data_IF_164709715918
#
_entry.id   IF_164709715918
#
_cell.length_a   1.000
_cell.length_b   1.000
_cell.length_c   1.000
_cell.angle_alpha   90.00
_cell.angle_beta   90.00
_cell.angle_gamma   90.00
#
_symmetry.space_group_name_H-M   'P 1'
#
loop_
_entity.id
_entity.type
_entity.pdbx_description
1 polymer ?
#
# COMPACT_ATOMS: atom_id res chain seq x y z
N UNK A 1 17.90 -38.05 -33.88
CA UNK A 1 17.60 -37.14 -32.91
C UNK A 1 17.35 -35.62 -33.57
N UNK A 2 16.05 -35.08 -33.53
CA UNK A 2 15.93 -33.99 -33.72
C UNK A 2 16.50 -32.90 -33.44
N UNK A 3 17.26 -31.87 -33.72
CA UNK A 3 17.84 -30.95 -32.89
C UNK A 3 16.75 -30.13 -32.15
N UNK A 4 17.23 -29.45 -31.26
CA UNK A 4 16.95 -28.95 -29.98
C UNK A 4 17.05 -27.57 -30.24
N UNK A 5 15.69 -26.97 -30.54
CA UNK A 5 15.28 -25.57 -31.12
C UNK A 5 16.60 -24.31 -29.98
N UNK A 6 17.19 -23.89 -30.69
CA UNK A 6 17.96 -22.99 -29.90
C UNK A 6 16.71 -21.60 -29.60
N UNK A 7 16.74 -21.65 -28.36
CA UNK A 7 16.04 -20.48 -27.68
C UNK A 7 16.77 -19.46 -27.59
N UNK A 8 16.29 -18.50 -28.82
CA UNK A 8 16.94 -17.23 -28.88
C UNK A 8 16.89 -16.15 -27.90
N UNK A 9 17.63 -15.43 -26.83
CA UNK A 9 17.67 -15.05 -25.89
C UNK A 9 16.80 -13.44 -26.36
N UNK A 10 15.75 -13.77 -25.53
CA UNK A 10 14.45 -12.78 -26.00
C UNK A 10 15.35 -11.49 -25.19
N UNK A 11 15.78 -10.34 -26.21
CA UNK A 11 16.45 -9.11 -26.22
C UNK A 11 16.51 -8.28 -24.76
N UNK A 12 17.45 -7.79 -24.29
CA UNK A 12 17.47 -7.23 -23.10
C UNK A 12 17.13 -5.71 -23.54
N UNK A 13 17.12 -5.55 -24.74
CA UNK A 13 16.33 -4.35 -25.27
C UNK A 13 15.42 -4.28 -24.67
N UNK A 14 14.15 -5.02 -24.80
CA UNK A 14 12.66 -5.50 -24.13
C UNK A 14 12.59 -5.38 -22.72
N UNK A 15 13.85 -5.63 -22.06
CA UNK A 15 13.63 -5.82 -20.53
C UNK A 15 13.64 -4.18 -19.92
N UNK A 16 15.02 -3.27 -20.46
CA UNK A 16 15.26 -2.12 -19.97
C UNK A 16 13.81 -1.60 -20.54
N UNK A 17 13.31 -1.41 -21.86
CA UNK A 17 11.96 -0.61 -22.13
C UNK A 17 11.04 -1.06 -20.82
N UNK A 18 10.61 -2.15 -20.48
CA UNK A 18 9.68 -2.30 -19.51
C UNK A 18 9.76 -2.01 -18.16
N UNK A 19 11.33 -2.11 -17.64
CA UNK A 19 11.72 -1.20 -16.72
C UNK A 19 11.94 0.42 -16.96
N UNK A 20 12.09 0.67 -17.59
CA UNK A 20 11.87 2.35 -17.38
C UNK A 20 10.42 2.90 -17.62
N UNK A 21 9.40 1.89 -18.53
CA UNK A 21 8.26 2.75 -18.26
C UNK A 21 7.68 2.29 -17.21
N UNK A 22 8.20 1.41 -16.35
CA UNK A 22 7.35 1.30 -14.89
C UNK A 22 7.99 2.27 -13.52
N UNK A 23 9.63 2.98 -13.80
CA UNK A 23 10.21 3.62 -13.04
C UNK A 23 9.19 4.61 -13.53
N UNK A 24 9.19 5.36 -14.71
CA UNK A 24 8.24 6.21 -15.04
C UNK A 24 6.95 6.30 -14.99
N UNK A 25 6.21 5.25 -14.51
CA UNK A 25 4.76 4.99 -13.93
C UNK A 25 4.96 5.35 -12.49
N UNK A 26 5.96 4.85 -11.74
CA UNK A 26 6.20 5.33 -10.84
C UNK A 26 6.31 6.15 -10.04
N UNK A 27 7.11 7.70 -10.61
CA UNK A 27 7.43 8.69 -10.46
C UNK A 27 5.97 9.50 -10.50
N UNK A 28 5.43 9.58 -12.55
CA UNK A 28 4.16 10.05 -12.20
C UNK A 28 3.53 9.95 -11.33
N UNK A 29 2.89 8.47 -10.80
CA UNK A 29 1.67 8.09 -9.76
C UNK A 29 2.55 9.20 -8.46
N UNK A 30 3.90 8.94 -8.04
CA UNK A 30 4.08 9.48 -6.75
C UNK A 30 4.34 10.67 -6.76
N UNK A 31 4.39 11.93 -7.86
CA UNK A 31 4.13 13.01 -8.01
C UNK A 31 2.51 13.65 -8.00
N UNK A 32 2.02 12.90 -8.82
CA UNK A 32 0.30 12.85 -8.51
C UNK A 32 -0.07 12.54 -7.73
N UNK A 33 -0.02 11.25 -6.87
CA UNK A 33 0.12 11.25 -4.95
C UNK A 33 0.28 12.53 -4.56
N UNK A 34 1.17 12.69 -4.33
CA UNK A 34 1.89 14.09 -4.03
C UNK A 34 0.95 15.44 -4.08
N UNK A 35 0.50 15.65 -5.10
CA UNK A 35 -0.66 16.64 -5.48
C UNK A 35 -1.64 16.41 -5.08
N UNK A 36 -2.47 15.14 -5.10
CA UNK A 36 -3.54 14.54 -3.84
C UNK A 36 -3.28 15.17 -2.56
N UNK A 37 -2.43 14.60 -2.03
CA UNK A 37 -1.92 14.96 -0.79
C UNK A 37 -1.68 16.64 -0.41
N UNK A 38 -0.73 17.51 -1.04
CA UNK A 38 -1.28 18.95 -1.25
C UNK A 38 -2.42 19.66 -1.35
N UNK A 39 -3.76 19.31 -2.02
CA UNK A 39 -4.55 19.44 -2.49
C UNK A 39 -5.83 19.56 -1.16
N UNK A 40 -5.20 17.92 -0.46
CA UNK A 40 -5.91 17.75 0.80
C UNK A 40 -5.76 18.11 2.08
N UNK A 41 -4.56 18.54 2.39
CA UNK A 41 -4.03 19.98 3.08
C UNK A 41 -4.07 20.60 3.32
N UNK A 42 -3.75 21.46 2.16
CA UNK A 42 -4.19 22.93 1.88
C UNK A 42 -5.56 23.62 2.00
N UNK A 43 -6.41 22.42 1.87
CA UNK A 43 -8.51 22.94 1.80
C UNK A 43 -8.50 22.76 3.04
N UNK A 44 -7.82 23.11 4.45
CA UNK A 44 -7.42 22.95 5.92
C UNK A 44 -9.16 22.66 6.59
N UNK A 45 -9.24 21.36 6.02
CA UNK A 45 -10.04 20.50 6.28
C UNK A 45 -9.54 19.07 7.34
N UNK A 46 -8.64 19.39 7.63
CA UNK A 46 -7.52 18.57 7.76
C UNK A 46 -7.20 17.41 6.73
N UNK A 47 -5.74 16.68 6.82
CA UNK A 47 -5.18 15.65 5.54
C UNK A 47 -5.14 14.50 5.97
N UNK A 48 -5.00 13.74 4.84
CA UNK A 48 -4.92 12.11 5.05
C UNK A 48 -4.39 11.95 6.42
N UNK A 49 -4.83 10.42 6.74
CA UNK A 49 -4.29 9.65 7.86
C UNK A 49 -2.86 9.63 7.94
N UNK A 50 -2.51 9.20 7.09
CA UNK A 50 -0.97 8.63 6.96
C UNK A 50 -0.28 10.44 7.28
N UNK A 51 -0.42 11.20 6.37
CA UNK A 51 0.04 12.25 6.41
C UNK A 51 -0.03 13.32 7.59
N UNK A 52 -0.82 13.10 8.85
CA UNK A 52 -0.81 13.81 10.25
C UNK A 52 -0.21 14.16 10.68
N UNK A 53 0.71 12.69 10.96
CA UNK A 53 2.08 13.00 11.56
C UNK A 53 2.89 13.94 11.20
N UNK A 54 3.55 13.53 9.86
CA UNK A 54 4.15 14.23 8.89
C UNK A 54 3.86 16.18 9.25
N UNK A 55 2.79 16.47 8.83
CA UNK A 55 1.91 17.35 9.26
C UNK A 55 1.60 18.49 10.27
N UNK A 56 1.64 17.24 11.77
CA UNK A 56 1.93 18.34 12.44
C UNK A 56 3.26 18.75 12.99
N UNK A 57 4.37 17.58 12.51
CA UNK A 57 5.95 18.08 13.04
C UNK A 57 6.11 19.38 11.87
N UNK A 58 5.81 19.04 10.72
CA UNK A 58 5.79 20.47 9.80
C UNK A 58 5.50 21.74 10.93
N UNK A 59 4.68 22.00 11.53
CA UNK A 59 3.47 23.21 11.94
C UNK A 59 4.43 23.33 13.20
N UNK A 60 5.22 22.48 14.02
CA UNK A 60 5.53 22.63 15.18
C UNK A 60 6.97 22.83 14.80
N UNK A 61 7.72 22.95 13.89
CA UNK A 61 9.73 22.36 13.67
C UNK A 61 9.49 23.64 12.31
N UNK A 62 8.62 24.05 11.43
CA UNK A 62 9.06 24.81 10.59
C UNK A 62 9.70 23.88 9.16
N UNK A 63 10.12 23.05 9.81
CA UNK A 63 10.55 22.28 8.33
C UNK A 63 9.33 21.58 7.30
N UNK A 64 10.15 21.58 6.22
CA UNK A 64 9.23 21.11 5.30
C UNK A 64 8.31 20.03 5.29
N UNK A 65 7.03 19.84 4.61
CA UNK A 65 6.56 18.42 4.74
C UNK A 65 6.69 17.19 4.17
N UNK A 66 7.67 17.47 2.89
CA UNK A 66 8.48 16.95 2.84
C UNK A 66 9.27 15.97 3.32
N UNK A 67 10.25 17.11 4.00
CA UNK A 67 11.45 16.73 5.11
C UNK A 67 10.65 15.95 6.24
N UNK A 68 9.56 16.45 6.67
CA UNK A 68 9.04 15.41 8.21
C UNK A 68 8.20 14.72 7.32
N UNK A 69 7.87 14.08 5.96
CA UNK A 69 7.66 12.78 5.80
C UNK A 69 8.60 11.92 4.81
N UNK A 70 9.25 12.52 4.60
CA UNK A 70 10.38 11.53 4.90
C UNK A 70 11.46 11.02 6.04
N UNK A 71 11.26 11.82 7.40
CA UNK A 71 11.88 10.82 8.32
C UNK A 71 10.61 10.18 9.12
N UNK A 72 9.23 10.71 9.32
CA UNK A 72 8.30 9.94 9.27
C UNK A 72 8.17 8.14 9.02
N UNK A 73 8.11 8.61 7.38
CA UNK A 73 8.75 6.68 6.79
C UNK A 73 9.22 6.28 6.98
N UNK A 74 10.88 6.94 7.50
CA UNK A 74 11.73 5.87 7.89
C UNK A 74 11.96 5.34 9.14
N UNK A 75 10.46 5.74 10.22
CA UNK A 75 10.24 5.36 10.74
C UNK A 75 9.41 4.34 10.78
N UNK A 76 8.79 4.45 9.76
CA UNK A 76 7.54 2.83 9.43
C UNK A 76 8.44 1.81 8.58
N UNK A 77 9.69 2.52 7.91
CA UNK A 77 10.87 1.15 7.30
C UNK A 77 11.06 0.85 8.97
N UNK A 78 12.03 1.42 9.84
CA UNK A 78 12.36 0.95 11.28
C UNK A 78 11.31 0.34 11.82
N UNK A 79 10.03 0.20 11.73
CA UNK A 79 8.60 -0.32 12.23
C UNK A 79 8.77 -1.73 11.70
N UNK A 80 8.58 -1.83 9.96
CA UNK A 80 8.90 -3.06 9.33
C UNK A 80 9.66 -3.70 9.63
N UNK A 81 11.05 -3.41 9.84
CA UNK A 81 12.23 -3.89 10.49
C UNK A 81 11.91 -4.82 11.37
N UNK A 82 11.61 -4.12 12.21
CA UNK A 82 11.63 -4.49 13.90
C UNK A 82 10.31 -5.61 13.61
N UNK A 83 9.17 -5.25 12.99
CA UNK A 83 8.42 -6.42 12.74
C UNK A 83 8.43 -7.88 12.19
N UNK A 84 8.86 -7.98 11.21
CA UNK A 84 9.17 -8.88 10.26
C UNK A 84 10.75 -9.34 10.87
N UNK A 85 11.82 -8.58 11.50
CA UNK A 85 12.82 -9.27 12.08
C UNK A 85 13.70 -9.83 10.45
N UNK A 86 14.00 -11.46 10.34
CA UNK A 86 14.64 -12.07 10.02
C UNK A 86 13.98 -12.75 8.62
N UNK A 87 12.81 -11.81 8.54
CA UNK A 87 12.20 -12.14 7.27
C UNK A 87 12.20 -11.00 6.41
N UNK A 88 12.85 -9.97 6.79
CA UNK A 88 12.94 -8.58 6.34
C UNK A 88 13.64 -8.88 4.88
N UNK A 89 12.83 -8.35 3.81
CA UNK A 89 14.10 -8.09 2.64
C UNK A 89 14.70 -7.12 2.55
N UNK A 90 15.99 -7.30 2.33
CA UNK A 90 16.72 -6.16 1.75
C UNK A 90 16.37 -5.31 0.73
N UNK A 91 15.85 -5.82 0.08
CA UNK A 91 15.19 -5.11 -1.19
C UNK A 91 14.07 -3.90 -0.65
N UNK A 92 13.38 -3.78 0.45
CA UNK A 92 12.07 -2.79 0.89
C UNK A 92 13.05 -1.82 1.37
N UNK A 93 14.45 -1.79 1.68
CA UNK A 93 15.74 -0.58 1.70
C UNK A 93 15.29 0.12 0.39
N UNK A 94 15.31 -0.32 -0.11
CA UNK A 94 14.92 0.50 -2.04
C UNK A 94 13.87 1.63 -1.83
N UNK A 95 12.71 1.39 -0.83
CA UNK A 95 11.96 2.52 -0.09
C UNK A 95 12.27 3.52 -0.12
N UNK A 96 13.96 3.80 1.02
CA UNK A 96 14.17 4.78 1.13
C UNK A 96 14.72 5.81 0.08
N UNK A 97 15.34 6.08 -1.10
CA UNK A 97 15.26 6.49 -1.78
C UNK A 97 13.81 6.89 -2.32
N UNK A 98 12.65 6.24 -3.19
CA UNK A 98 11.64 6.01 -3.02
C UNK A 98 10.99 7.42 -2.01
N UNK A 99 11.03 7.15 -1.04
CA UNK A 99 10.82 8.37 -0.05
C UNK A 99 11.25 9.46 0.21
N UNK A 100 12.90 9.99 -0.16
CA UNK A 100 13.17 10.99 -0.77
C UNK A 100 12.70 11.42 -1.97
N UNK A 101 12.51 10.69 -2.79
CA UNK A 101 11.96 11.21 -3.52
C UNK A 101 10.59 12.13 -3.76
N UNK A 102 9.82 11.45 -3.23
CA UNK A 102 8.32 11.55 -2.55
C UNK A 102 7.87 12.90 -2.10
N UNK A 103 9.24 12.94 -0.81
CA UNK A 103 8.67 14.47 -0.45
C UNK A 103 9.64 15.57 -1.23
N UNK A 104 10.45 15.71 -1.91
CA UNK A 104 10.42 16.64 -2.74
C UNK A 104 9.65 16.79 -3.55
N UNK A 105 8.87 15.68 -4.08
CA UNK A 105 7.72 15.41 -5.33
C UNK A 105 6.30 16.42 -3.95
N UNK A 106 6.46 16.67 -2.86
CA UNK A 106 5.35 17.05 -1.77
C UNK A 106 5.70 18.29 -2.10
N UNK A 107 6.74 18.39 -1.41
CA UNK A 107 7.17 20.27 -1.22
C UNK A 107 7.25 20.83 -2.53
N UNK A 108 7.27 20.29 -3.98
CA UNK A 108 6.50 21.00 -5.09
C UNK A 108 5.34 20.56 -4.99
N UNK A 109 4.77 19.92 -4.43
CA UNK A 109 3.25 20.43 -4.98
C UNK A 109 2.86 21.14 -3.66
N UNK A 110 3.25 21.44 -2.70
CA UNK A 110 3.03 22.48 -1.50
C UNK A 110 3.37 23.78 -2.40
N UNK A 111 4.04 23.62 -3.00
CA UNK A 111 4.72 25.36 -3.26
C UNK A 111 3.58 25.54 -4.69
N UNK A 112 3.17 24.50 -5.04
CA UNK A 112 2.10 24.55 -6.52
C UNK A 112 0.89 25.01 -6.02
N UNK A 113 0.05 24.29 -4.58
CA UNK A 113 -1.23 24.38 -4.50
C UNK A 113 -1.37 25.31 -3.29
N UNK A 114 -0.37 25.48 -2.35
CA UNK A 114 -0.58 26.41 -1.12
C UNK A 114 -0.96 27.99 -1.95
N UNK A 115 -0.82 28.83 -2.74
CA UNK A 115 -1.05 30.02 -3.26
C UNK A 115 -2.89 29.55 -3.77
N UNK A 116 -3.42 28.58 -3.36
CA UNK A 116 -4.71 28.51 -3.92
C UNK A 116 -5.37 27.84 -2.99
N UNK A 117 -4.89 28.41 -2.18
CA UNK A 117 -5.86 28.09 -0.31
C UNK A 117 -7.49 28.54 -0.60
N UNK A 118 -8.38 27.86 -0.30
CA UNK A 118 -9.87 27.72 -0.63
C UNK A 118 -9.87 29.25 0.49
N UNK A 119 -11.19 29.75 0.28
CA UNK A 119 -11.77 30.97 1.06
C UNK A 119 -12.60 30.81 1.74
N UNK A 120 -13.24 29.75 1.80
CA UNK A 120 -14.13 28.98 2.49
C UNK A 120 -14.44 27.48 2.45
N UNK A 121 -15.24 26.99 3.52
CA UNK A 121 -15.32 25.84 4.24
C UNK A 121 -16.08 25.01 2.72
N UNK A 122 -16.92 25.08 2.16
CA UNK A 122 -17.47 24.46 0.50
C UNK A 122 -16.12 24.02 -0.29
N UNK A 123 -16.02 25.54 -0.58
CA UNK A 123 -14.77 24.95 -1.72
C UNK A 123 -13.39 24.48 -1.05
N UNK A 124 -13.11 24.29 -0.03
CA UNK A 124 -11.94 23.60 0.90
C UNK A 124 -12.54 21.86 0.91
N UNK A 125 -14.13 21.76 1.28
CA UNK A 125 -14.67 20.77 0.80
C UNK A 125 -14.40 19.76 -0.66
N UNK A 126 -14.62 20.93 -1.74
CA UNK A 126 -14.69 20.33 -3.21
C UNK A 126 -12.85 20.14 -3.65
N UNK A 127 -11.97 20.63 -2.57
CA UNK A 127 -10.73 20.77 -3.10
C UNK A 127 -10.07 19.59 -2.51
N UNK A 128 -10.60 19.09 -1.17
CA UNK A 128 -10.56 17.67 0.11
C UNK A 128 -10.94 16.74 -0.98
N UNK A 129 -12.10 17.20 -1.90
CA UNK A 129 -12.75 15.43 -2.70
C UNK A 129 -11.93 15.37 -3.71
N UNK A 130 -11.38 16.64 -4.42
CA UNK A 130 -10.64 16.05 -5.68
C UNK A 130 -9.49 15.85 -5.21
N UNK A 131 -8.84 16.68 -4.36
CA UNK A 131 -7.10 15.75 -3.68
C UNK A 131 -7.35 14.26 -3.48
N UNK A 132 -8.69 13.58 -3.11
CA UNK A 132 -8.23 12.81 -2.32
C UNK A 132 -8.54 11.61 -3.83
N UNK A 133 -9.45 12.29 -4.55
CA UNK A 133 -9.46 11.16 -5.79
C UNK A 133 -7.96 11.56 -6.36
N UNK A 134 -7.37 12.28 -7.01
CA UNK A 134 -5.95 12.36 -7.35
C UNK A 134 -4.79 12.19 -6.68
N UNK A 135 -5.12 11.73 -5.50
CA UNK A 135 -4.13 11.06 -4.26
C UNK A 135 -4.30 9.41 -4.78
N UNK A 136 -6.00 9.15 -4.65
CA UNK A 136 -6.13 7.48 -5.53
C UNK A 136 -5.87 7.43 -6.57
N UNK A 137 -5.96 8.71 -7.34
CA UNK A 137 -5.42 8.19 -8.83
C UNK A 137 -3.53 7.94 -8.70
N UNK A 138 -3.00 8.84 -8.33
CA UNK A 138 -1.19 8.44 -7.88
C UNK A 138 -0.97 7.30 -7.21
N UNK A 139 -2.00 6.66 -6.15
CA UNK A 139 -1.85 5.53 -5.31
C UNK A 139 -1.97 3.68 -6.49
N UNK A 140 -2.62 4.55 -7.20
CA UNK A 140 -3.43 3.23 -8.12
C UNK A 140 -1.95 3.14 -9.36
N UNK A 141 -1.57 4.20 -9.77
CA UNK A 141 -0.58 4.21 -10.83
C UNK A 141 0.77 3.60 -9.39
N UNK A 142 1.18 3.83 -9.12
CA UNK A 142 2.20 3.14 -8.47
C UNK A 142 2.15 1.53 -7.97
N UNK A 143 0.93 1.29 -7.89
CA UNK A 143 0.47 0.00 -7.81
C UNK A 143 0.46 -0.90 -8.80
N UNK A 144 0.13 -0.06 -9.83
CA UNK A 144 0.53 -0.64 -11.43
C UNK A 144 1.73 -0.58 -11.80
N UNK A 145 2.76 0.37 -11.23
CA UNK A 145 4.51 0.05 -11.67
C UNK A 145 4.70 -1.38 -10.67
N UNK A 146 4.19 -1.51 -10.13
CA UNK A 146 5.02 -3.21 -9.55
C UNK A 146 6.47 -3.08 -9.17
N UNK A 147 6.34 -1.78 -9.00
CA UNK A 147 7.85 -1.74 -8.36
C UNK A 147 8.07 -1.84 -6.63
N UNK A 148 7.94 -0.53 -6.02
CA UNK A 148 8.67 -0.53 -4.74
C UNK A 148 7.02 0.06 -4.15
N UNK A 149 6.63 -0.87 -3.13
CA UNK A 149 5.61 -0.11 -1.69
C UNK A 149 6.30 0.72 -1.32
N UNK A 150 5.30 1.71 -0.88
CA UNK A 150 5.78 3.03 0.10
C UNK A 150 5.38 3.00 1.39
N UNK A 151 6.52 3.30 2.06
CA UNK A 151 6.52 2.81 3.62
C UNK A 151 5.34 2.37 4.43
N UNK A 152 4.45 3.35 4.33
CA UNK A 152 3.08 3.45 4.71
C UNK A 152 3.13 1.73 4.71
N UNK A 153 1.99 1.82 3.53
CA UNK A 153 1.32 0.07 2.73
C UNK A 153 2.11 -1.02 3.47
N UNK A 154 3.97 -0.49 3.10
CA UNK A 154 4.89 -1.64 3.69
C UNK A 154 4.54 -2.03 5.04
N UNK A 155 4.23 -1.38 6.01
CA UNK A 155 4.27 -1.25 7.68
C UNK A 155 2.69 -1.99 7.61
N UNK A 156 2.09 -1.43 6.78
CA UNK A 156 0.38 -2.13 7.50
C UNK A 156 0.47 -3.43 6.66
N UNK A 157 1.43 -4.19 5.75
CA UNK A 157 1.20 -5.47 5.07
C UNK A 157 2.31 -6.03 5.91
N UNK A 158 3.19 -5.52 6.66
CA UNK A 158 4.17 -6.29 7.40
C UNK A 158 3.39 -6.60 8.84
N UNK A 159 2.50 -5.75 9.29
CA UNK A 159 1.53 -5.72 10.44
C UNK A 159 0.62 -6.83 10.10
N UNK A 160 0.19 -6.78 9.56
CA UNK A 160 -0.73 -7.65 8.84
C UNK A 160 -0.01 -9.25 8.55
N UNK A 161 0.73 -9.38 8.03
CA UNK A 161 1.44 -10.83 8.02
C UNK A 161 1.57 -11.51 9.69
N UNK A 162 2.53 -10.30 10.63
CA UNK A 162 2.69 -10.75 11.61
C UNK A 162 1.33 -11.05 12.64
N UNK A 163 0.23 -10.56 12.45
CA UNK A 163 -1.00 -10.54 13.21
C UNK A 163 -1.85 -11.47 12.51
N UNK A 164 -1.73 -12.12 11.57
CA UNK A 164 -2.51 -12.81 10.44
C UNK A 164 -3.76 -12.46 10.24
N UNK A 165 -3.97 -10.74 10.49
CA UNK A 165 -5.20 -10.25 10.01
C UNK A 165 -5.66 -9.19 8.73
N UNK A 166 -6.69 -8.78 8.25
CA UNK A 166 -6.84 -8.50 6.86
C UNK A 166 -5.86 -7.86 6.69
N UNK A 167 -5.61 -7.04 5.75
CA UNK A 167 -5.19 -5.57 5.32
C UNK A 167 -5.95 -4.20 5.76
N UNK A 168 -6.99 -4.68 5.38
CA UNK A 168 -7.95 -3.42 5.13
C UNK A 168 -8.21 -3.15 6.63
N UNK A 169 -8.28 -4.39 7.68
CA UNK A 169 -8.28 -3.84 9.03
C UNK A 169 -6.93 -3.57 9.99
N UNK A 170 -5.98 -3.64 9.51
CA UNK A 170 -4.51 -3.46 9.88
C UNK A 170 -4.72 -2.05 9.68
N UNK A 171 -4.63 -1.81 8.12
CA UNK A 171 -5.02 -0.11 7.33
C UNK A 171 -5.58 0.82 8.47
N UNK A 172 -7.04 0.34 8.75
CA UNK A 172 -8.05 1.12 9.51
C UNK A 172 -7.16 1.27 10.97
N UNK A 173 -6.42 0.48 11.62
CA UNK A 173 -5.85 0.53 12.78
C UNK A 173 -4.76 1.47 12.64
N UNK A 174 -3.83 1.25 11.89
CA UNK A 174 -3.01 1.95 11.76
C UNK A 174 -3.45 3.71 11.58
N UNK A 175 -4.30 4.28 10.29
CA UNK A 175 -4.71 5.29 10.21
C UNK A 175 -4.98 5.63 11.29
N UNK A 176 -6.11 4.98 11.91
CA UNK A 176 -6.64 5.80 13.40
C UNK A 176 -5.36 6.17 14.58
N UNK A 177 -4.29 5.50 15.07
CA UNK A 177 -3.59 5.46 15.68
C UNK A 177 -2.47 6.73 14.98
N UNK A 178 -2.45 6.49 13.81
CA UNK A 178 -1.13 7.76 13.20
C UNK A 178 -2.35 9.00 13.33
N UNK A 179 -3.23 9.21 13.23
CA UNK A 179 -4.15 9.97 13.82
C UNK A 179 -4.57 10.16 15.26
N UNK A 180 -4.17 9.90 16.16
CA UNK A 180 -5.03 9.96 17.14
C UNK A 180 -3.67 10.27 17.67
N UNK A 181 -2.22 9.59 17.11
CA UNK A 181 -0.76 10.09 17.99
C UNK A 181 -0.34 11.53 17.18
N UNK A 182 -0.95 12.25 16.00
CA UNK A 182 -0.87 13.55 15.23
C UNK A 182 -1.69 14.54 16.18
N UNK A 183 -3.08 13.92 16.21
CA UNK A 183 -3.64 14.80 17.65
C UNK A 183 -3.47 15.08 18.86
N UNK A 184 -2.75 13.66 19.50
CA UNK A 184 -2.60 14.02 20.92
C UNK A 184 -0.76 15.14 20.91
N UNK A 185 0.17 14.79 19.80
CA UNK A 185 1.47 15.77 19.84
C UNK A 185 0.70 17.22 19.34
N UNK A 186 -0.29 17.54 18.63
CA UNK A 186 -0.60 18.80 17.98
C UNK A 186 -1.03 19.26 19.49
N UNK A 187 -2.43 18.58 20.49
CA UNK A 187 -2.64 18.83 21.33
C UNK A 187 -1.50 19.50 22.67
N UNK A 188 -0.79 18.72 22.84
CA UNK A 188 0.13 18.66 24.01
C UNK A 188 1.36 19.88 23.44
N UNK A 189 1.40 19.96 22.37
CA UNK A 189 2.42 20.83 22.15
C UNK A 189 1.79 22.09 21.58
N UNK A 190 0.73 22.44 21.23
CA UNK A 190 0.24 23.55 20.79
C UNK A 190 -1.17 24.18 21.10
N UNK A 191 -1.84 23.05 22.04
CA UNK A 191 -3.02 23.41 22.47
C UNK A 191 -4.32 23.23 21.31
N UNK A 192 -4.02 22.65 20.41
CA UNK A 192 -4.77 22.89 19.13
C UNK A 192 -5.12 21.36 18.10
N UNK A 193 -5.94 21.22 17.78
CA UNK A 193 -5.93 19.68 16.88
C UNK A 193 -5.22 20.22 15.60
N UNK A 194 -3.89 19.98 15.80
CA UNK A 194 -3.41 20.15 14.50
C UNK A 194 -3.13 19.10 12.98
N UNK A 195 -4.16 19.54 11.78
CA UNK A 195 -4.18 18.41 10.33
C UNK A 195 -4.95 17.58 10.49
N UNK A 196 -5.64 17.03 11.60
CA UNK A 196 -6.64 15.95 12.13
C UNK A 196 -7.76 17.16 12.43
N UNK A 197 -9.17 16.36 11.29
CA UNK A 197 -10.46 17.66 11.15
C UNK A 197 -11.50 16.67 10.10
N UNK A 198 -12.23 17.11 10.42
CA UNK A 198 -13.29 16.37 9.44
C UNK A 198 -13.05 15.69 8.17
N UNK A 199 -12.18 16.37 7.07
CA UNK A 199 -11.58 16.03 6.27
C UNK A 199 -10.67 14.79 6.61
N UNK A 200 -9.95 14.50 7.37
CA UNK A 200 -9.24 13.26 7.70
C UNK A 200 -10.14 12.14 7.71
N UNK A 201 -10.87 12.20 8.71
CA UNK A 201 -12.02 11.27 8.54
C UNK A 201 -12.43 10.74 6.84
N UNK A 202 -12.89 11.63 6.19
CA UNK A 202 -13.80 11.98 5.16
C UNK A 202 -12.35 11.34 3.65
N UNK A 203 -11.07 11.81 4.02
CA UNK A 203 -9.68 11.17 3.04
C UNK A 203 -9.53 9.38 3.35
N UNK A 204 -9.97 9.20 4.89
CA UNK A 204 -9.81 7.54 5.19
C UNK A 204 -10.94 6.50 4.19
N UNK A 205 -11.74 7.20 3.96
CA UNK A 205 -12.98 6.61 3.54
C UNK A 205 -12.58 6.99 1.92
N UNK A 206 -12.43 8.04 1.76
CA UNK A 206 -12.28 8.21 -0.07
C UNK A 206 -11.53 7.84 -0.55
N UNK A 207 -10.13 7.80 0.08
CA UNK A 207 -9.33 6.96 -1.13
C UNK A 207 -9.20 5.70 -1.00
N UNK A 208 -9.82 5.09 -0.29
CA UNK A 208 -10.43 3.66 -0.10
C UNK A 208 -11.17 3.22 -1.71
N UNK A 209 -12.59 4.69 -1.67
CA UNK A 209 -13.53 4.01 -2.35
C UNK A 209 -13.08 4.62 -4.34
N UNK A 210 -12.65 5.86 -3.99
CA UNK A 210 -11.67 6.22 -5.21
C UNK A 210 -10.64 5.09 -5.82
N UNK A 211 -9.60 4.69 -4.95
CA UNK A 211 -8.88 3.60 -5.62
C UNK A 211 -9.62 2.15 -6.12
N UNK A 212 -10.35 1.60 -5.56
CA UNK A 212 -11.30 0.55 -5.96
C UNK A 212 -12.33 1.10 -7.34
N UNK A 213 -12.76 2.11 -7.62
CA UNK A 213 -13.39 2.67 -8.63
C UNK A 213 -12.26 2.92 -9.80
N UNK A 214 -11.19 3.40 -9.76
CA UNK A 214 -10.07 3.97 -10.47
C UNK A 214 -10.08 2.25 -11.18
N UNK A 215 -8.96 1.22 -10.31
CA UNK A 215 -8.89 -0.03 -10.10
C UNK A 215 -10.01 -0.37 -11.13
N UNK A 216 -11.36 -0.47 -10.69
CA UNK A 216 -12.14 -1.36 -11.85
C UNK A 216 -12.44 -0.54 -13.07
N UNK A 217 -12.67 0.88 -13.32
CA UNK A 217 -12.33 1.42 -14.50
C UNK A 217 -10.86 1.59 -15.45
N UNK A 218 -9.93 1.10 -15.05
CA UNK A 218 -8.57 1.24 -15.71
C UNK A 218 -8.54 -0.80 -16.18
N UNK A 219 -9.21 -1.55 -15.48
CA UNK A 219 -9.78 -2.80 -15.62
C UNK A 219 -10.58 -3.23 -17.09
N UNK A 220 -11.47 -2.51 -16.78
CA UNK A 220 -12.50 -2.56 -17.60
C UNK A 220 -11.63 -1.99 -19.70
N UNK A 221 -11.09 -0.83 -19.55
CA UNK A 221 -9.98 -0.43 -20.18
C UNK A 221 -9.43 -1.17 -21.10
N UNK A 222 -8.92 -2.21 -20.24
CA UNK A 222 -7.80 -3.38 -20.84
C UNK A 222 -6.65 -2.69 -21.06
N UNK A 223 -6.20 -1.21 -20.52
CA UNK A 223 -4.81 -0.33 -20.88
C UNK A 223 -3.79 -1.20 -19.96
N UNK A 224 -4.10 -1.75 -18.50
CA UNK A 224 -3.25 -2.13 -18.02
C UNK A 224 -3.42 -4.12 -17.64
N UNK A 225 -4.08 -5.13 -18.47
CA UNK A 225 -4.78 -6.08 -18.21
C UNK A 225 -3.97 -7.07 -17.37
N UNK A 226 -2.20 -7.13 -17.74
CA UNK A 226 -1.12 -8.32 -17.37
C UNK A 226 -0.67 -7.71 -15.58
N UNK A 227 -0.76 -6.25 -15.24
CA UNK A 227 0.08 -5.88 -14.09
C UNK A 227 -0.90 -6.28 -13.04
N UNK A 228 -1.88 -5.75 -12.82
CA UNK A 228 -2.70 -5.57 -11.57
C UNK A 228 -3.30 -7.03 -10.65
N UNK A 229 -3.72 -8.28 -11.18
CA UNK A 229 -4.73 -9.17 -10.71
C UNK A 229 -4.03 -9.70 -9.47
N UNK A 230 -2.65 -9.87 -9.32
CA UNK A 230 -1.58 -10.43 -8.48
C UNK A 230 -1.56 -9.63 -7.16
N UNK A 231 -1.69 -8.10 -6.85
CA UNK A 231 -1.11 -7.25 -6.12
C UNK A 231 -2.46 -6.70 -4.95
N UNK A 232 -4.00 -7.05 -5.58
CA UNK A 232 -4.97 -6.80 -4.74
C UNK A 232 -5.43 -8.12 -4.08
N UNK A 233 -5.20 -9.89 -4.24
CA UNK A 233 -5.20 -11.05 -3.80
C UNK A 233 -4.81 -10.64 -2.46
N UNK A 234 -5.63 -10.77 -1.35
CA UNK A 234 -4.91 -10.59 0.10
C UNK A 234 -4.04 -11.60 -0.06
N UNK A 235 -3.15 -11.97 0.92
CA UNK A 235 -2.71 -12.77 0.55
C UNK A 235 -3.18 -14.25 1.59
N UNK A 236 -3.88 -14.68 0.83
CA UNK A 236 -4.13 -16.11 1.44
C UNK A 236 -3.73 -16.54 2.52
N UNK A 237 -4.37 -16.05 4.10
CA UNK A 237 -3.58 -16.91 4.72
C UNK A 237 -3.47 -19.03 4.16
N UNK A 238 -1.93 -18.91 4.35
CA UNK A 238 -1.58 -20.24 3.61
C UNK A 238 -2.90 -21.13 4.88
N UNK A 239 -3.33 -21.88 3.61
CA UNK A 239 -4.81 -22.84 4.24
C UNK A 239 -4.11 -23.85 4.57
N UNK A 240 -3.93 -23.87 6.13
CA UNK A 240 -3.03 -25.26 6.75
C UNK A 240 -4.16 -26.64 6.55
N UNK A 241 -5.48 -26.28 6.31
CA UNK A 241 -6.29 -27.59 6.39
C UNK A 241 -6.60 -28.20 5.07
N UNK A 242 -6.07 -27.83 3.78
CA UNK A 242 -6.33 -28.55 2.23
C UNK A 242 -5.15 -29.55 1.94
N UNK A 243 -4.32 -29.53 2.66
CA UNK A 243 -2.97 -30.28 2.84
C UNK A 243 -3.31 -31.36 3.68
N UNK A 244 -4.07 -31.07 5.01
CA UNK A 244 -3.90 -32.04 5.97
C UNK A 244 -4.91 -32.74 5.96
N UNK A 245 -6.44 -32.10 5.52
CA UNK A 245 -7.71 -33.44 5.04
C UNK A 245 -7.63 -33.99 3.71
N UNK A 246 -6.90 -33.57 2.68
CA UNK A 246 -6.30 -34.83 1.68
C UNK A 246 -5.20 -35.87 2.28
N UNK A 247 -4.16 -35.24 3.35
CA UNK A 247 -3.28 -36.04 3.93
C UNK A 247 -4.39 -37.19 4.87
N UNK A 248 -5.35 -36.48 5.43
CA UNK A 248 -6.03 -37.68 5.80
C UNK A 248 -7.44 -38.57 5.44
N UNK A 249 -7.28 -37.67 4.51
CA UNK A 249 -8.58 -38.62 3.41
C UNK A 249 -7.82 -39.56 2.40
N UNK A 250 -6.40 -39.18 2.38
CA UNK A 250 -5.77 -40.51 2.06
C UNK A 250 -4.89 -41.65 2.28
N UNK A 251 -5.05 -41.24 3.78
CA UNK A 251 -4.76 -42.43 4.72
C UNK A 251 -5.96 -43.13 5.28
N UNK A 252 -7.04 -42.56 5.17
CA UNK A 252 -8.19 -43.06 5.27
C UNK A 252 -8.86 -44.49 3.91
N UNK A 253 -8.33 -43.87 2.92
CA UNK A 253 -8.54 -44.38 2.23
C UNK A 253 -7.86 -46.07 2.08
N UNK A 254 -6.42 -46.26 2.16
CA UNK A 254 -5.43 -46.65 1.95
C UNK A 254 -5.71 -47.91 3.84
N UNK A 255 -6.29 -46.98 4.45
CA UNK A 255 -6.59 -48.17 5.82
C UNK A 255 -7.73 -48.94 5.45
N UNK A 256 -8.65 -48.52 4.62
CA UNK A 256 -10.23 -49.02 4.13
C UNK A 256 -9.77 -50.09 3.43
N UNK A 257 -8.93 -49.81 2.58
CA UNK A 257 -8.34 -50.71 1.34
C UNK A 257 -7.46 -51.98 2.19
N UNK A 258 -6.98 -51.95 3.29
CA UNK A 258 -6.36 -52.73 4.02
C UNK A 258 -6.64 -53.74 4.83
N UNK A 259 -8.40 -53.15 5.18
CA UNK A 259 -8.79 -54.25 6.20
C UNK A 259 -9.53 -54.61 4.94
N UNK A 260 -9.70 -54.28 4.12
CA UNK A 260 -10.89 -54.82 3.13
C UNK A 260 -10.29 -56.46 2.65
N UNK A 261 -8.66 -56.36 2.32
CA UNK A 261 -8.07 -57.30 1.64
C UNK A 261 -7.72 -58.01 2.57
N UNK A 262 -7.89 -58.01 4.03
CA UNK A 262 -7.74 -58.71 5.50
C UNK A 262 -8.86 -59.37 5.31
N UNK A 263 -10.07 -59.11 5.74
CA UNK A 263 -11.43 -59.66 5.64
C UNK A 263 -11.49 -60.85 4.53
N UNK A 264 -11.04 -60.31 3.05
CA UNK A 264 -11.09 -61.20 2.21
C UNK A 264 -10.01 -62.37 1.88
N UNK A 265 -8.95 -62.40 2.71
CA UNK A 265 -7.75 -63.41 2.94
C UNK A 265 -8.39 -64.29 3.97
N UNK A 266 -9.22 -63.56 5.15
CA UNK A 266 -9.91 -64.53 6.36
C UNK A 266 -11.02 -65.25 5.73
N UNK A 267 -11.66 -65.04 5.19
CA UNK A 267 -13.19 -65.84 4.31
C UNK A 267 -12.56 -66.83 3.41
N UNK A 268 -11.17 -66.87 2.95
CA UNK A 268 -10.99 -68.31 1.74
C UNK A 268 -9.71 -69.31 3.11
N UNK A 269 -9.80 -69.38 3.87
CA UNK A 269 -9.20 -70.52 5.06
C UNK A 269 -10.89 -71.47 5.60
#
# INVERSE_FOLDING_TARGET
>A
MPPVPRQTPVGSSRRFAHLSLRLLLLLIGMFTAALGVALTTVADLGTTPISTVPYVFTVLTGYSFGTTTFFVNIFLVAGQVLLLRRRFSLWNLLQIPTVLIFGICIDLAMAIVSPHAPAGWWTGLLMSISGNFVLAFGIVMQIRSKTIVQPGEGFVLAAAAVTRKSFGSIKIVNDVTLSLIAAGIGFVCAGELIGVREGTVLSAVLVGLFAKLIVKFVDRLGVFVQAGAAAIQEPQPPQPHESAITAIQTSEETNDQLTDERSSVQNRQ
#
